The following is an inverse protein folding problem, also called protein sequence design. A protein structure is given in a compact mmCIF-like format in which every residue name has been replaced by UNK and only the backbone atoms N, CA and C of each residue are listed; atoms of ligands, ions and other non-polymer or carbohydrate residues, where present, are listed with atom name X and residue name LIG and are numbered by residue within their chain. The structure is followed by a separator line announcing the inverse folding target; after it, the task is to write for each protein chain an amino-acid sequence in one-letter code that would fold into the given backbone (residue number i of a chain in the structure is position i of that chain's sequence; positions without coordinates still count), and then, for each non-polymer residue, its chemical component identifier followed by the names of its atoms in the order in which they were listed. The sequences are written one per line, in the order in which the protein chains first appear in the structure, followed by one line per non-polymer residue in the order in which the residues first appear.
data_IF_825835827623
#
_entry.id   IF_825835827623
#
_cell.length_a   1.000
_cell.length_b   1.000
_cell.length_c   1.000
_cell.angle_alpha   90.00
_cell.angle_beta   90.00
_cell.angle_gamma   90.00
#
_symmetry.space_group_name_H-M   'P 1'
#
loop_
_entity.id
_entity.type
_entity.pdbx_description
1 polymer ?
#
# COMPACT_ATOMS: atom_id res chain seq x y z
N UNK A 1 44.58 -6.12 -23.12
CA UNK A 1 44.30 -4.67 -23.68
C UNK A 1 42.48 -5.32 -24.11
N UNK A 2 41.75 -5.19 -23.32
CA UNK A 2 39.94 -5.07 -24.27
C UNK A 2 39.59 -4.12 -23.40
N UNK A 3 38.61 -3.42 -24.81
CA UNK A 3 38.16 -2.48 -25.10
C UNK A 3 36.85 -2.49 -24.20
N UNK A 4 36.15 -0.99 -23.16
CA UNK A 4 34.80 -1.20 -22.76
C UNK A 4 34.07 -0.51 -23.49
N UNK A 5 33.13 -0.95 -24.20
CA UNK A 5 31.94 -0.82 -24.84
C UNK A 5 30.95 -0.02 -24.10
N UNK A 6 30.40 1.12 -23.73
CA UNK A 6 29.52 2.08 -23.20
C UNK A 6 28.61 1.75 -24.14
N UNK A 7 27.33 1.70 -23.80
CA UNK A 7 25.87 1.64 -24.39
C UNK A 7 25.33 2.78 -23.85
N UNK A 8 24.91 3.72 -24.08
CA UNK A 8 24.58 5.29 -23.72
C UNK A 8 23.01 4.72 -24.36
N UNK A 9 21.97 5.00 -23.10
CA UNK A 9 20.66 4.56 -23.02
C UNK A 9 20.03 6.07 -23.47
N UNK A 10 19.11 6.42 -24.37
CA UNK A 10 18.74 7.56 -25.23
C UNK A 10 17.27 7.94 -23.67
N UNK A 11 17.06 8.12 -23.20
CA UNK A 11 15.78 8.34 -22.38
C UNK A 11 14.99 9.55 -23.14
N UNK A 12 13.59 8.93 -24.06
CA UNK A 12 13.36 10.08 -25.01
C UNK A 12 12.00 10.27 -24.39
N UNK A 13 11.65 12.02 -23.60
CA UNK A 13 10.95 12.28 -22.83
C UNK A 13 9.55 12.62 -24.07
N UNK A 14 8.16 11.89 -23.60
CA UNK A 14 7.24 12.02 -24.34
C UNK A 14 6.16 13.17 -23.74
N UNK A 15 6.23 14.30 -24.01
CA UNK A 15 5.44 15.09 -23.15
C UNK A 15 4.16 15.31 -24.44
N UNK A 16 2.53 15.03 -23.75
CA UNK A 16 1.67 15.39 -24.64
C UNK A 16 0.98 15.72 -23.62
N UNK A 17 0.84 17.40 -23.86
CA UNK A 17 -0.11 18.08 -23.21
C UNK A 17 -1.53 17.89 -23.64
N UNK A 18 -2.63 17.72 -22.73
CA UNK A 18 -4.10 17.71 -23.65
C UNK A 18 -4.95 19.04 -22.36
N UNK A 19 -4.93 19.80 -23.30
CA UNK A 19 -5.82 21.01 -22.93
C UNK A 19 -6.95 20.13 -22.80
N UNK A 20 -7.93 20.63 -21.71
CA UNK A 20 -9.30 20.18 -21.34
C UNK A 20 -10.18 22.26 -21.63
N UNK A 21 -10.96 21.80 -22.29
CA UNK A 21 -12.23 22.77 -22.64
C UNK A 21 -12.77 22.92 -21.44
N UNK A 22 -12.90 24.22 -20.69
CA UNK A 22 -14.24 24.67 -19.77
C UNK A 22 -15.19 24.58 -20.54
N UNK A 23 -16.75 23.85 -20.47
CA UNK A 23 -17.92 23.93 -20.78
C UNK A 23 -18.26 24.22 -19.23
N UNK A 24 -19.31 25.57 -19.01
CA UNK A 24 -19.98 25.67 -18.01
C UNK A 24 -21.54 25.35 -19.15
N UNK A 25 -22.71 24.79 -18.17
CA UNK A 25 -23.90 24.95 -18.47
C UNK A 25 -24.79 24.21 -17.60
N UNK A 26 -26.03 24.61 -16.41
CA UNK A 26 -27.18 23.42 -16.42
C UNK A 26 -27.89 23.87 -15.22
N UNK A 27 -28.32 24.64 -15.27
CA UNK A 27 -29.27 25.03 -14.02
C UNK A 27 -30.42 24.08 -13.69
N UNK A 28 -30.84 23.27 -12.36
CA UNK A 28 -32.20 23.25 -11.71
C UNK A 28 -32.35 22.04 -11.52
N UNK A 29 -33.05 21.84 -10.39
CA UNK A 29 -34.26 20.58 -9.92
C UNK A 29 -34.36 20.21 -8.92
N UNK A 30 -35.03 21.27 -8.03
CA UNK A 30 -35.61 21.02 -6.03
C UNK A 30 -36.35 19.76 -6.37
N UNK A 31 -35.85 18.51 -6.02
CA UNK A 31 -36.87 17.65 -5.70
C UNK A 31 -36.91 17.34 -3.81
N UNK A 32 -37.36 17.90 -3.04
CA UNK A 32 -37.98 17.57 -2.61
C UNK A 32 -39.00 16.22 -2.35
N UNK A 33 -38.26 15.02 -1.46
CA UNK A 33 -39.06 13.91 -1.15
C UNK A 33 -38.41 13.67 -0.03
N UNK A 34 -39.55 13.56 1.02
CA UNK A 34 -39.85 12.95 1.97
C UNK A 34 -40.42 11.68 2.02
N UNK A 35 -39.50 10.77 2.62
CA UNK A 35 -40.28 9.47 2.26
C UNK A 35 -39.83 8.32 3.41
N UNK A 36 -39.80 8.48 4.95
CA UNK A 36 -39.88 7.02 5.60
C UNK A 36 -39.05 5.72 5.45
N UNK A 37 -37.98 5.77 6.46
CA UNK A 37 -38.28 3.76 7.36
C UNK A 37 -37.67 3.15 6.28
N UNK A 38 -36.43 2.88 6.15
CA UNK A 38 -35.60 1.72 6.30
C UNK A 38 -34.13 1.92 7.60
N UNK A 39 -34.36 0.46 7.84
CA UNK A 39 -33.15 0.14 8.28
C UNK A 39 -32.20 0.00 8.03
N UNK A 40 -30.90 1.69 7.92
CA UNK A 40 -29.82 1.93 7.63
C UNK A 40 -28.86 1.10 8.16
N UNK A 41 -28.51 -0.25 8.00
CA UNK A 41 -27.04 -0.30 8.22
C UNK A 41 -26.22 0.61 8.56
N UNK A 42 -25.15 1.00 9.54
CA UNK A 42 -24.17 2.06 9.06
C UNK A 42 -23.31 1.81 7.78
N UNK A 43 -23.60 2.20 7.13
CA UNK A 43 -22.97 2.70 5.80
C UNK A 43 -21.38 3.14 6.43
N UNK A 44 -20.41 2.54 5.92
CA UNK A 44 -19.42 3.47 6.62
C UNK A 44 -19.03 5.08 5.93
N UNK A 45 -19.90 6.32 6.72
CA UNK A 45 -19.51 7.57 5.87
C UNK A 45 -18.07 7.43 5.26
N UNK A 46 -17.85 7.85 3.86
CA UNK A 46 -16.31 7.93 2.86
C UNK A 46 -15.87 8.98 3.76
N UNK A 47 -15.09 8.92 4.74
CA UNK A 47 -14.02 9.95 5.98
C UNK A 47 -13.12 10.41 4.54
N UNK A 48 -13.61 11.55 3.85
CA UNK A 48 -12.45 12.04 3.14
C UNK A 48 -11.38 12.82 4.05
N UNK A 49 -9.91 12.06 3.98
CA UNK A 49 -9.07 11.70 4.23
C UNK A 49 -8.86 10.88 5.82
N UNK A 50 -9.65 10.09 5.25
CA UNK A 50 -9.62 8.39 6.42
C UNK A 50 -8.20 7.94 6.07
N UNK A 51 -7.37 7.05 7.31
CA UNK A 51 -6.64 6.16 7.42
C UNK A 51 -6.71 5.50 6.64
N UNK A 52 -5.74 4.06 5.86
CA UNK A 52 -5.83 2.97 5.30
C UNK A 52 -7.07 2.03 6.15
N UNK A 53 -7.63 1.35 5.25
CA UNK A 53 -8.65 0.44 6.14
C UNK A 53 -7.65 -0.60 6.45
N UNK A 54 -7.63 -1.24 8.08
CA UNK A 54 -7.08 -2.43 8.75
C UNK A 54 -8.29 -3.05 8.13
N UNK A 55 -7.97 -3.88 6.87
CA UNK A 55 -9.00 -5.39 6.36
C UNK A 55 -8.27 -6.07 5.76
N UNK A 56 -8.12 -7.46 6.20
CA UNK A 56 -7.47 -8.65 5.17
C UNK A 56 -7.57 -8.10 3.72
N UNK A 57 -8.90 -8.05 2.81
CA UNK A 57 -8.49 -7.41 1.86
C UNK A 57 -7.78 -6.42 0.61
N UNK A 58 -7.65 -5.25 1.54
CA UNK A 58 -6.94 -3.82 1.18
C UNK A 58 -5.53 -4.64 1.96
N UNK A 59 -4.97 -5.30 2.90
CA UNK A 59 -3.55 -5.85 3.24
C UNK A 59 -3.02 -6.83 2.33
N UNK A 60 -3.86 -7.84 1.60
CA UNK A 60 -3.86 -8.85 0.97
C UNK A 60 -3.56 -8.30 -0.48
N UNK A 61 -4.39 -7.11 -0.98
CA UNK A 61 -4.16 -6.39 -2.31
C UNK A 61 -2.65 -5.86 -2.52
N UNK A 62 -2.23 -4.61 -1.90
CA UNK A 62 -0.95 -4.33 -1.38
C UNK A 62 0.22 -5.66 -1.41
N UNK A 63 0.11 -6.41 -0.53
CA UNK A 63 1.00 -7.45 -0.41
C UNK A 63 1.34 -8.03 -1.71
N UNK A 64 0.08 -8.87 -2.64
CA UNK A 64 0.08 -9.59 -4.04
C UNK A 64 1.05 -8.34 -4.68
N UNK A 65 0.32 -7.23 -4.93
CA UNK A 65 1.23 -6.25 -6.10
C UNK A 65 2.61 -6.35 -5.57
N UNK A 66 3.34 -6.11 -4.32
CA UNK A 66 4.19 -6.05 -3.68
C UNK A 66 4.90 -7.11 -4.60
N UNK A 67 4.90 -8.85 -4.03
CA UNK A 67 5.01 -9.89 -4.36
C UNK A 67 5.66 -9.97 -6.16
N UNK A 68 4.30 -9.34 -6.83
CA UNK A 68 4.43 -9.43 -8.14
C UNK A 68 5.46 -8.78 -8.63
N UNK A 69 5.79 -7.22 -8.24
CA UNK A 69 6.48 -6.33 -8.51
C UNK A 69 8.06 -6.21 -7.89
N UNK A 70 8.32 -6.88 -6.59
CA UNK A 70 9.41 -6.76 -6.79
C UNK A 70 10.38 -8.44 -6.10
N UNK A 71 9.59 -9.47 -6.61
CA UNK A 71 10.17 -10.91 -6.39
C UNK A 71 9.62 -11.66 -7.59
N UNK A 72 10.41 -11.48 -8.77
CA UNK A 72 10.60 -11.89 -9.82
C UNK A 72 10.21 -13.51 -9.92
N UNK A 73 9.05 -14.21 -10.29
CA UNK A 73 8.85 -15.89 -10.10
C UNK A 73 8.38 -16.35 -8.82
N UNK A 74 7.75 -15.03 -8.06
CA UNK A 74 7.30 -15.41 -6.98
C UNK A 74 5.79 -15.14 -6.91
N UNK A 75 4.73 -15.95 -6.38
CA UNK A 75 3.20 -15.48 -6.13
C UNK A 75 2.86 -15.77 -4.92
N UNK A 76 2.15 -14.76 -4.93
CA UNK A 76 1.16 -14.65 -3.13
C UNK A 76 0.41 -15.76 -3.57
N UNK A 77 0.29 -16.60 -2.28
CA UNK A 77 -0.54 -17.21 -2.04
C UNK A 77 -1.66 -16.76 -1.27
N UNK A 78 -1.46 -16.94 -0.18
CA UNK A 78 -2.46 -16.57 1.03
C UNK A 78 -1.93 -15.34 1.96
N UNK A 79 -3.01 -14.63 2.55
CA UNK A 79 -2.38 -13.65 3.69
C UNK A 79 -2.53 -14.41 5.18
N UNK A 80 -2.13 -14.73 6.11
CA UNK A 80 -2.01 -15.76 7.32
C UNK A 80 -2.21 -15.16 8.81
N UNK A 81 -1.40 -13.73 8.79
CA UNK A 81 -2.17 -12.85 9.95
C UNK A 81 -1.77 -11.88 9.50
N UNK A 82 -2.10 -10.35 9.98
CA UNK A 82 -1.71 -9.54 10.16
C UNK A 82 -2.03 -8.55 11.61
N UNK A 83 -1.92 -7.57 12.11
CA UNK A 83 -1.76 -6.22 12.97
C UNK A 83 -1.46 -5.21 12.12
N UNK A 84 -2.63 -4.26 12.45
CA UNK A 84 -2.66 -2.76 12.25
C UNK A 84 -2.34 -2.14 13.97
N UNK A 85 -1.45 -1.37 14.00
CA UNK A 85 -1.35 -0.42 14.93
C UNK A 85 -0.60 1.31 14.33
N UNK A 86 -1.02 2.49 15.03
CA UNK A 86 -0.50 3.95 14.51
C UNK A 86 -0.32 4.15 13.40
N UNK A 87 -1.11 3.69 12.33
CA UNK A 87 -1.30 3.69 11.04
C UNK A 87 0.18 2.75 10.56
N UNK A 88 0.42 1.83 10.68
CA UNK A 88 0.98 0.76 10.12
C UNK A 88 0.60 -0.76 10.36
N UNK A 89 0.98 -1.23 9.83
CA UNK A 89 0.92 -2.84 9.53
C UNK A 89 2.36 -3.45 9.25
N UNK A 90 2.16 -4.78 10.58
CA UNK A 90 2.96 -6.33 10.14
C UNK A 90 1.95 -7.13 9.39
N UNK A 91 2.44 -7.80 8.47
CA UNK A 91 1.77 -9.19 7.65
C UNK A 91 2.54 -10.15 7.44
N UNK A 92 2.00 -11.27 7.91
CA UNK A 92 2.50 -12.82 7.38
C UNK A 92 1.79 -13.30 6.65
N UNK A 93 2.67 -13.36 5.11
CA UNK A 93 1.83 -13.96 4.11
C UNK A 93 2.56 -15.66 3.32
N UNK A 94 1.98 -16.27 2.92
CA UNK A 94 2.04 -17.42 2.36
C UNK A 94 2.67 -16.97 0.78
N UNK A 95 4.28 -17.18 0.10
CA UNK A 95 4.55 -16.65 -0.85
C UNK A 95 5.16 -18.15 -2.08
N UNK A 96 4.66 -18.45 -2.73
CA UNK A 96 5.30 -19.35 -3.34
C UNK A 96 6.52 -19.01 -4.22
N UNK A 97 7.85 -19.51 -4.13
CA UNK A 97 8.82 -19.11 -4.99
C UNK A 97 9.22 -20.71 -5.74
N UNK A 98 9.10 -20.98 -6.57
CA UNK A 98 8.97 -21.44 -7.73
C UNK A 98 8.98 -23.07 -6.99
N UNK A 99 7.45 -23.03 -6.62
CA UNK A 99 7.25 -24.61 -5.75
C UNK A 99 7.34 -24.65 -4.85
N UNK A 100 8.06 -23.50 -3.97
CA UNK A 100 8.09 -23.66 -2.15
C UNK A 100 7.55 -22.48 -1.79
N UNK A 101 6.49 -22.95 -0.64
CA UNK A 101 5.85 -21.88 -0.29
C UNK A 101 6.59 -22.08 1.02
N UNK A 102 6.60 -20.50 1.35
CA UNK A 102 7.21 -19.90 2.70
C UNK A 102 6.40 -18.64 3.06
N UNK A 103 6.49 -18.71 4.53
CA UNK A 103 6.11 -17.66 5.60
C UNK A 103 6.88 -16.22 5.20
N UNK A 104 6.80 -15.55 4.59
CA UNK A 104 7.19 -13.87 4.46
C UNK A 104 6.91 -12.79 4.86
N UNK A 105 7.64 -12.02 5.84
CA UNK A 105 6.88 -11.25 6.50
C UNK A 105 6.59 -9.36 5.52
N UNK A 106 5.69 -8.55 5.81
CA UNK A 106 6.10 -7.79 5.35
C UNK A 106 5.63 -6.52 6.16
N UNK A 107 6.07 -5.21 6.01
CA UNK A 107 5.46 -3.79 6.81
C UNK A 107 5.20 -2.64 5.70
N UNK A 108 4.12 -2.54 6.48
CA UNK A 108 3.11 -1.55 5.83
C UNK A 108 3.11 -0.18 6.55
N UNK A 109 3.15 1.32 5.39
CA UNK A 109 2.82 2.28 6.49
C UNK A 109 1.61 2.78 5.43
N UNK A 110 0.43 3.29 6.25
CA UNK A 110 -0.32 4.26 5.97
C UNK A 110 0.17 5.86 5.32
N UNK A 111 -0.61 5.98 3.88
CA UNK A 111 -0.03 7.17 2.98
C UNK A 111 -1.66 7.66 2.87
N UNK A 112 -2.30 8.56 3.36
CA UNK A 112 -3.33 8.67 3.49
C UNK A 112 -4.52 7.65 3.57
N UNK A 113 -5.01 7.26 2.45
CA UNK A 113 -6.24 5.78 2.56
C UNK A 113 -5.52 4.32 1.67
N UNK A 114 -4.07 4.83 1.49
CA UNK A 114 -3.37 3.70 1.20
C UNK A 114 -2.55 3.03 1.86
N UNK A 115 -2.45 1.57 1.81
CA UNK A 115 -1.14 1.26 2.39
C UNK A 115 0.25 1.33 1.55
N UNK A 116 1.45 1.10 1.58
CA UNK A 116 2.42 1.60 0.81
C UNK A 116 3.26 0.48 1.98
N UNK A 117 4.10 -0.54 0.95
CA UNK A 117 5.45 -1.22 1.70
C UNK A 117 6.21 -0.74 2.18
N UNK A 118 7.44 -0.84 2.97
CA UNK A 118 8.13 -0.30 3.55
C UNK A 118 9.07 -1.96 3.78
N UNK A 119 10.45 -1.27 3.07
CA UNK A 119 11.27 -2.13 3.26
C UNK A 119 12.24 -2.20 5.15
N UNK A 120 11.86 -3.62 5.48
CA UNK A 120 12.58 -3.84 6.48
C UNK A 120 14.22 -2.96 6.75
N UNK A 121 14.97 -2.83 5.80
CA UNK A 121 16.34 -2.16 5.98
C UNK A 121 16.13 -0.65 5.98
N UNK A 122 14.81 -0.38 6.02
CA UNK A 122 13.93 1.31 5.95
C UNK A 122 14.04 1.02 7.42
N UNK A 123 13.16 0.28 7.84
CA UNK A 123 12.68 0.13 9.43
C UNK A 123 13.80 0.28 10.34
N UNK A 124 14.70 -0.05 10.16
CA UNK A 124 15.93 -0.51 11.15
C UNK A 124 17.21 0.27 10.83
N UNK A 125 17.28 0.97 9.21
CA UNK A 125 18.25 2.47 9.50
C UNK A 125 18.46 2.98 10.67
N UNK A 126 17.44 3.10 11.56
CA UNK A 126 17.34 4.17 12.43
C UNK A 126 17.39 3.75 13.73
N UNK A 127 17.68 4.02 15.04
CA UNK A 127 17.04 3.28 16.18
C UNK A 127 15.84 3.72 16.15
N UNK A 128 15.56 3.06 17.79
CA UNK A 128 14.27 2.77 17.75
C UNK A 128 13.54 4.09 18.19
N UNK A 129 14.27 4.90 19.30
CA UNK A 129 13.86 6.13 19.57
C UNK A 129 13.89 7.27 18.26
N UNK A 130 14.55 7.13 17.15
CA UNK A 130 14.14 7.90 15.90
C UNK A 130 13.17 7.21 14.81
N UNK A 131 12.97 6.22 15.21
CA UNK A 131 12.19 5.16 14.27
C UNK A 131 10.70 6.13 13.98
N UNK A 132 10.40 5.72 12.77
CA UNK A 132 8.99 6.29 12.30
C UNK A 132 7.98 5.22 12.95
N UNK A 133 8.50 3.96 12.89
CA UNK A 133 7.78 3.14 13.23
C UNK A 133 7.68 2.83 14.68
N UNK A 134 6.26 2.11 14.73
CA UNK A 134 5.59 2.25 16.88
C UNK A 134 6.96 1.01 16.95
N UNK A 135 6.73 1.15 18.32
CA UNK A 135 7.78 0.27 18.59
C UNK A 135 7.32 -1.30 18.60
N UNK A 136 6.40 -1.56 18.85
CA UNK A 136 5.86 -3.31 18.21
C UNK A 136 6.66 -3.57 16.71
N UNK A 137 5.97 -2.75 15.73
CA UNK A 137 6.37 -2.83 14.73
C UNK A 137 8.15 -2.89 14.32
N UNK A 138 8.63 -1.95 15.40
CA UNK A 138 10.29 -2.28 15.04
C UNK A 138 11.10 -3.49 15.70
N UNK A 139 10.28 -3.42 16.99
CA UNK A 139 10.61 -4.46 17.45
C UNK A 139 10.29 -5.72 16.72
N UNK A 140 9.32 -6.30 15.85
CA UNK A 140 9.00 -7.22 14.78
C UNK A 140 10.20 -7.58 13.52
N UNK A 141 10.04 -6.18 13.47
CA UNK A 141 10.89 -6.55 11.64
C UNK A 141 12.52 -6.48 12.16
N UNK A 142 13.28 -5.76 13.72
CA UNK A 142 14.38 -5.67 13.31
C UNK A 142 15.36 -5.97 14.80
N UNK A 143 13.95 -6.48 15.38
CA UNK A 143 14.30 -7.53 16.95
C UNK A 143 14.71 -6.48 17.76
N UNK A 144 15.38 -7.25 19.09
CA UNK A 144 15.50 -6.59 20.43
C UNK A 144 16.78 -6.00 20.46
N UNK A 145 16.55 -4.44 20.48
CA UNK A 145 18.46 -3.91 20.50
C UNK A 145 19.10 -4.38 21.86
N UNK A 146 19.85 -4.73 21.41
CA UNK A 146 21.34 -5.38 22.15
C UNK A 146 21.57 -4.45 22.93
#
# INVERSE_FOLDING_TARGET
MAALSRSRVHSARSSRGREWAVAAIGAGLLITGCSSGGDVSPTADPTIGGTAVCDEPSISAVIREEVDETYPGATFVSLETFECVDGWASARAAVDTNGVVVTTAFYLQAEGQFWVPVPIEEICSTPLEESPAPEQIYLEACGTPE
#
